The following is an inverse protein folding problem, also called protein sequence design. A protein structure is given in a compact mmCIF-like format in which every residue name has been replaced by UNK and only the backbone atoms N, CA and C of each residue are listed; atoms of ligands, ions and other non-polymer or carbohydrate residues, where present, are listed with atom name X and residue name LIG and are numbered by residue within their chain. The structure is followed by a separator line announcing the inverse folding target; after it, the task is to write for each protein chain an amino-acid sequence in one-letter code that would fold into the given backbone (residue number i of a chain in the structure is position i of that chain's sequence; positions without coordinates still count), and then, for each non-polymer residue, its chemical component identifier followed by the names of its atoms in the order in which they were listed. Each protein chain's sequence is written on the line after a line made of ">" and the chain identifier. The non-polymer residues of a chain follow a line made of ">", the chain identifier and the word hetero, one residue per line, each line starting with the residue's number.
data_IF_474855646370
#
_entry.id   IF_474855646370
#
_cell.length_a   1.000
_cell.length_b   1.000
_cell.length_c   1.000
_cell.angle_alpha   90.00
_cell.angle_beta   90.00
_cell.angle_gamma   90.00
#
_symmetry.space_group_name_H-M   'P 1'
#
loop_
_entity.id
_entity.type
_entity.pdbx_description
1 polymer ?
#
# COMPACT_ATOMS: atom_id res chain seq x y z
N UNK A 1 71.58 -13.36 -42.76
CA UNK A 1 70.61 -12.47 -43.01
C UNK A 1 69.91 -12.50 -41.72
N UNK A 2 70.01 -11.93 -41.71
CA UNK A 2 69.06 -11.25 -40.10
C UNK A 2 67.73 -10.67 -40.25
N UNK A 3 66.75 -11.21 -40.33
CA UNK A 3 65.36 -10.69 -40.76
C UNK A 3 65.08 -9.20 -39.97
N UNK A 4 64.56 -8.40 -40.51
CA UNK A 4 64.20 -6.91 -39.58
C UNK A 4 62.80 -7.42 -39.47
N UNK A 5 62.79 -7.95 -38.19
CA UNK A 5 61.12 -7.53 -37.57
C UNK A 5 60.57 -6.58 -37.65
N UNK A 6 59.60 -6.46 -38.22
CA UNK A 6 58.27 -5.21 -38.76
C UNK A 6 58.33 -4.82 -37.40
N UNK A 7 58.79 -3.25 -37.21
CA UNK A 7 58.28 -2.37 -36.12
C UNK A 7 57.00 -2.30 -35.68
N UNK A 8 55.97 -2.77 -37.03
CA UNK A 8 54.56 -2.60 -36.44
C UNK A 8 54.30 -3.73 -35.46
N UNK A 9 54.75 -5.24 -36.10
CA UNK A 9 54.78 -6.42 -34.99
C UNK A 9 55.07 -6.15 -33.71
N UNK A 10 55.93 -5.61 -33.37
CA UNK A 10 56.62 -5.38 -32.06
C UNK A 10 55.47 -4.35 -31.27
N UNK A 11 54.97 -3.47 -32.22
CA UNK A 11 53.49 -2.72 -31.55
C UNK A 11 52.14 -3.19 -31.35
N UNK A 12 52.15 -4.19 -32.32
CA UNK A 12 50.96 -5.00 -32.22
C UNK A 12 51.19 -5.92 -30.76
N UNK A 13 52.21 -6.58 -30.68
CA UNK A 13 52.31 -7.30 -29.50
C UNK A 13 52.20 -6.38 -28.45
N UNK A 14 52.90 -5.55 -27.77
CA UNK A 14 52.52 -4.66 -27.15
C UNK A 14 51.12 -4.17 -26.74
N UNK A 15 50.56 -3.66 -28.04
CA UNK A 15 49.07 -3.51 -27.80
C UNK A 15 48.29 -4.25 -27.22
N UNK A 16 48.44 -5.19 -27.71
CA UNK A 16 47.75 -6.85 -27.34
C UNK A 16 47.52 -7.21 -26.09
N UNK A 17 49.17 -7.07 -25.60
CA UNK A 17 49.67 -7.55 -23.84
C UNK A 17 48.97 -6.46 -23.31
N UNK A 18 48.64 -4.99 -23.26
CA UNK A 18 48.37 -3.75 -22.68
C UNK A 18 46.46 -4.42 -22.47
N UNK A 19 46.03 -4.42 -23.68
CA UNK A 19 44.52 -5.03 -23.53
C UNK A 19 44.41 -5.90 -22.98
N UNK A 20 45.01 -7.39 -22.91
CA UNK A 20 45.02 -8.28 -22.39
C UNK A 20 45.41 -7.98 -21.00
N UNK A 21 46.14 -6.91 -20.36
CA UNK A 21 46.13 -6.46 -19.01
C UNK A 21 45.20 -5.90 -18.51
N UNK A 22 44.31 -4.77 -19.43
CA UNK A 22 43.34 -4.27 -18.75
C UNK A 22 41.83 -4.64 -19.19
N UNK A 23 41.80 -5.81 -19.48
CA UNK A 23 40.64 -7.03 -19.90
C UNK A 23 40.57 -7.65 -18.01
N UNK A 24 42.04 -8.33 -17.83
CA UNK A 24 41.77 -9.09 -16.57
C UNK A 24 41.38 -8.23 -15.34
N UNK A 25 42.70 -7.01 -15.25
CA UNK A 25 42.05 -6.16 -14.34
C UNK A 25 40.67 -5.28 -14.28
N UNK A 26 39.92 -5.68 -15.38
CA UNK A 26 38.75 -4.93 -15.06
C UNK A 26 37.54 -6.21 -15.02
N UNK A 27 37.88 -7.24 -15.73
CA UNK A 27 37.43 -8.25 -14.68
C UNK A 27 37.18 -8.50 -13.03
N UNK A 28 38.56 -8.24 -12.56
CA UNK A 28 39.25 -8.71 -11.29
C UNK A 28 38.21 -7.20 -10.61
N UNK A 29 37.76 -6.59 -11.33
CA UNK A 29 37.41 -5.04 -10.44
C UNK A 29 35.59 -5.55 -10.57
N UNK A 30 35.48 -6.12 -11.33
CA UNK A 30 34.08 -6.50 -11.74
C UNK A 30 33.48 -7.36 -10.54
N UNK A 31 34.78 -8.63 -10.59
CA UNK A 31 34.40 -9.66 -9.51
C UNK A 31 34.52 -9.31 -7.53
N UNK A 32 35.09 -8.16 -7.88
CA UNK A 32 35.30 -7.29 -6.75
C UNK A 32 34.01 -6.59 -6.35
N UNK A 33 33.83 -6.14 -7.23
CA UNK A 33 32.25 -5.25 -6.97
C UNK A 33 31.50 -5.82 -6.76
N UNK A 34 31.02 -7.03 -7.40
CA UNK A 34 30.09 -8.10 -7.43
C UNK A 34 29.86 -8.84 -6.19
N UNK A 35 31.28 -8.85 -5.01
CA UNK A 35 31.17 -9.43 -4.22
C UNK A 35 30.87 -8.20 -2.72
N UNK A 36 31.26 -7.01 -3.00
CA UNK A 36 30.96 -5.77 -2.48
C UNK A 36 29.40 -5.56 -2.32
N UNK A 37 29.14 -5.78 -3.63
CA UNK A 37 27.24 -5.96 -3.80
C UNK A 37 26.42 -7.14 -2.70
N UNK A 38 26.85 -8.31 -3.41
CA UNK A 38 26.54 -9.29 -2.29
C UNK A 38 26.38 -8.56 -1.03
N UNK A 39 27.68 -8.36 -0.14
CA UNK A 39 28.14 -8.79 0.90
C UNK A 39 27.02 -7.29 1.88
N UNK A 40 26.64 -6.26 0.74
CA UNK A 40 25.81 -5.17 1.15
C UNK A 40 24.39 -5.71 1.13
N UNK A 41 24.07 -6.58 0.28
CA UNK A 41 22.67 -6.48 -0.06
C UNK A 41 22.08 -7.53 1.68
N UNK A 42 23.83 -8.55 2.04
CA UNK A 42 23.27 -9.28 3.24
C UNK A 42 23.47 -8.90 4.36
N UNK A 43 23.96 -7.23 4.46
CA UNK A 43 23.77 -6.58 5.78
C UNK A 43 22.57 -5.69 5.68
N UNK A 44 22.40 -5.45 4.34
CA UNK A 44 20.92 -4.87 4.47
C UNK A 44 19.52 -5.46 4.79
N UNK A 45 19.87 -6.79 4.60
CA UNK A 45 18.73 -8.01 4.58
C UNK A 45 18.78 -8.07 6.35
N UNK A 46 20.05 -8.21 6.63
CA UNK A 46 20.24 -8.10 8.75
C UNK A 46 19.62 -7.22 9.24
N UNK A 47 19.87 -6.12 8.62
CA UNK A 47 19.04 -4.72 8.94
C UNK A 47 18.07 -4.75 9.52
N UNK A 48 17.11 -5.31 7.99
CA UNK A 48 15.42 -5.29 8.28
C UNK A 48 14.93 -6.32 9.40
N UNK A 49 15.82 -7.56 9.12
CA UNK A 49 15.56 -8.29 10.15
C UNK A 49 15.56 -7.80 11.50
N UNK A 50 16.64 -7.25 11.81
CA UNK A 50 16.79 -6.72 13.22
C UNK A 50 15.91 -5.90 13.47
N UNK A 51 15.16 -4.55 12.31
CA UNK A 51 13.94 -4.34 12.73
C UNK A 51 12.83 -4.40 12.59
N UNK A 52 12.78 -5.40 12.11
CA UNK A 52 11.21 -6.65 12.46
C UNK A 52 11.15 -7.26 14.23
N UNK A 53 12.66 -7.72 14.35
CA UNK A 53 12.64 -8.07 15.74
C UNK A 53 12.50 -7.03 17.16
N UNK A 54 13.06 -5.54 16.12
CA UNK A 54 12.84 -4.82 17.37
C UNK A 54 11.23 -4.30 17.45
N UNK A 55 10.37 -4.54 16.70
CA UNK A 55 9.07 -3.81 16.30
C UNK A 55 8.12 -5.23 17.07
N UNK A 56 8.60 -6.45 17.16
CA UNK A 56 7.96 -7.60 17.73
C UNK A 56 8.34 -7.38 19.39
N UNK A 57 9.69 -7.00 19.54
CA UNK A 57 9.89 -6.96 20.69
C UNK A 57 9.01 -5.71 21.83
N UNK A 58 8.71 -4.51 20.99
CA UNK A 58 7.87 -3.51 21.45
C UNK A 58 6.58 -3.88 21.83
N UNK A 59 5.98 -5.04 20.84
CA UNK A 59 4.71 -5.03 20.70
C UNK A 59 4.76 -6.07 21.21
N UNK A 60 5.62 -7.12 22.73
CA UNK A 60 5.64 -8.17 23.08
C UNK A 60 5.19 -6.95 24.74
N UNK A 61 6.47 -6.34 24.94
CA UNK A 61 6.47 -5.78 25.94
C UNK A 61 4.84 -4.24 26.19
N UNK A 62 4.49 -3.95 24.72
CA UNK A 62 3.11 -3.36 25.66
C UNK A 62 2.32 -4.21 25.81
N UNK A 63 2.02 -5.24 25.28
CA UNK A 63 1.33 -6.74 25.68
C UNK A 63 1.33 -7.08 26.92
N UNK A 64 2.68 -7.22 27.40
CA UNK A 64 2.88 -7.45 28.91
C UNK A 64 2.62 -6.38 29.67
N UNK A 65 3.14 -5.07 29.44
CA UNK A 65 2.38 -3.85 29.95
C UNK A 65 0.65 -3.90 30.61
N UNK A 66 0.22 -4.45 29.35
CA UNK A 66 -1.49 -4.18 29.52
C UNK A 66 -1.61 -5.92 30.91
N UNK A 67 -0.91 -6.81 30.39
CA UNK A 67 -1.36 -7.85 31.05
C UNK A 67 -0.51 -7.50 32.70
N UNK A 68 0.28 -7.15 33.10
CA UNK A 68 0.49 -6.14 34.35
C UNK A 68 -0.45 -5.88 34.92
N UNK A 69 -0.96 -4.63 34.19
CA UNK A 69 -1.99 -3.29 34.87
C UNK A 69 -3.04 -4.15 34.65
N UNK A 70 -3.98 -5.39 34.23
CA UNK A 70 -4.97 -5.85 34.41
C UNK A 70 -4.64 -7.05 35.48
N UNK A 71 -3.65 -7.68 35.87
CA UNK A 71 -3.65 -8.18 37.08
C UNK A 71 -3.25 -7.08 38.24
N UNK A 72 -2.46 -6.12 38.40
CA UNK A 72 -3.20 -5.27 39.34
C UNK A 72 -4.37 -4.70 39.45
N UNK A 73 -5.05 -4.24 38.73
CA UNK A 73 -6.86 -4.17 38.72
C UNK A 73 -7.16 -5.19 39.25
N UNK A 74 -7.58 -6.68 38.89
CA UNK A 74 -7.96 -7.95 39.31
C UNK A 74 -7.51 -8.19 40.81
N UNK A 75 -6.03 -8.05 41.01
CA UNK A 75 -6.09 -8.38 42.32
C UNK A 75 -6.20 -7.35 43.42
N UNK A 76 -6.32 -6.27 42.84
CA UNK A 76 -7.06 -4.72 43.90
C UNK A 76 -8.43 -5.01 44.32
N UNK A 77 -8.99 -5.44 43.13
CA UNK A 77 -10.52 -5.98 43.10
C UNK A 77 -10.96 -6.96 44.03
N UNK A 78 -10.18 -8.30 44.01
CA UNK A 78 -9.69 -9.29 44.95
C UNK A 78 -9.70 -8.78 46.50
N UNK A 79 -8.73 -7.89 46.76
CA UNK A 79 -8.52 -7.28 47.49
C UNK A 79 -9.91 -6.13 48.41
N UNK A 80 -10.39 -6.12 47.42
CA UNK A 80 -11.53 -4.59 48.09
C UNK A 80 -12.78 -5.90 48.59
N UNK A 81 -12.73 -6.58 47.18
CA UNK A 81 -14.63 -7.70 47.60
C UNK A 81 -14.00 -8.64 49.07
N UNK A 82 -12.07 -8.63 49.54
CA UNK A 82 -12.11 -9.73 50.73
C UNK A 82 -12.67 -8.82 51.92
N UNK A 83 -12.13 -7.48 51.62
CA UNK A 83 -12.69 -6.45 52.50
C UNK A 83 -14.26 -5.39 52.73
N UNK A 84 -14.45 -5.98 51.63
CA UNK A 84 -16.17 -5.91 52.10
C UNK A 84 -16.75 -7.05 52.71
N UNK A 85 -16.31 -8.38 52.25
CA UNK A 85 -16.91 -9.55 52.87
C UNK A 85 -16.73 -9.98 54.37
N UNK A 86 -15.24 -9.40 54.71
CA UNK A 86 -14.40 -9.21 55.83
C UNK A 86 -15.96 -8.02 57.00
N UNK A 87 -16.10 -7.16 56.36
CA UNK A 87 -16.60 -6.06 57.08
C UNK A 87 -18.25 -6.32 57.13
N UNK A 88 -18.90 -7.34 56.21
CA UNK A 88 -20.17 -7.30 56.21
C UNK A 88 -20.04 -8.74 57.67
N UNK A 89 -19.04 -10.00 57.27
CA UNK A 89 -18.85 -10.34 58.34
C UNK A 89 -18.63 -10.08 60.16
N UNK A 90 -18.08 -8.82 59.97
CA UNK A 90 -18.29 -8.11 61.55
C UNK A 90 -19.11 -7.30 61.88
N UNK A 91 -19.96 -6.96 61.05
CA UNK A 91 -21.34 -5.99 61.13
C UNK A 91 -22.50 -7.33 61.25
N UNK A 92 -22.68 -8.20 60.99
CA UNK A 92 -23.55 -9.26 61.00
C UNK A 92 -23.17 -9.63 62.82
N UNK A 93 -21.97 -9.97 62.84
CA UNK A 93 -21.62 -10.44 64.57
C UNK A 93 -21.84 -9.37 65.89
N UNK A 94 -22.05 -7.59 65.12
CA UNK A 94 -22.29 -6.87 66.04
C UNK A 94 -23.66 -6.70 65.88
N UNK A 95 -24.41 -7.12 65.38
CA UNK A 95 -26.02 -6.68 65.03
C UNK A 95 -26.48 -5.79 64.59
N UNK A 96 -25.46 -4.57 64.02
CA UNK A 96 -25.36 -3.16 63.25
C UNK A 96 -26.06 -2.73 62.10
N UNK A 97 -26.71 -2.15 61.52
CA UNK A 97 -26.87 -1.63 60.13
C UNK A 97 -25.85 -1.40 59.65
N UNK A 98 -25.81 -1.97 58.66
CA UNK A 98 -24.86 -1.82 57.74
C UNK A 98 -23.80 0.00 57.62
N UNK A 99 -22.32 -0.28 58.43
CA UNK A 99 -21.05 1.13 58.29
C UNK A 99 -21.11 1.67 57.28
N UNK A 100 -21.21 2.74 57.01
CA UNK A 100 -20.71 3.96 56.24
C UNK A 100 -19.63 3.52 55.77
N UNK A 101 -18.69 3.03 56.29
CA UNK A 101 -17.75 2.09 55.44
C UNK A 101 -17.57 1.75 54.40
N UNK A 102 -18.71 0.32 54.40
CA UNK A 102 -19.19 -0.57 54.04
C UNK A 102 -19.61 0.27 52.16
N UNK A 103 -20.14 1.30 52.19
CA UNK A 103 -20.84 2.29 51.31
C UNK A 103 -19.76 2.76 50.59
N UNK A 104 -18.37 2.97 51.15
CA UNK A 104 -17.46 3.59 50.58
C UNK A 104 -16.46 2.67 49.67
N UNK A 105 -16.22 1.60 50.16
CA UNK A 105 -15.86 0.43 50.09
C UNK A 105 -16.85 -0.34 48.20
N UNK A 106 -17.86 -0.26 48.81
CA UNK A 106 -18.81 -0.56 47.13
C UNK A 106 -18.63 0.77 46.44
N UNK A 107 -18.24 1.86 46.38
CA UNK A 107 -18.49 3.07 45.49
C UNK A 107 -16.92 2.79 44.83
N UNK A 108 -16.13 2.22 45.40
CA UNK A 108 -14.59 2.08 45.29
C UNK A 108 -14.16 0.75 44.26
N UNK A 109 -15.00 -0.56 44.85
CA UNK A 109 -15.40 -1.57 43.76
C UNK A 109 -16.26 -1.04 42.33
N UNK A 110 -16.95 -0.22 42.48
CA UNK A 110 -17.68 0.44 41.34
C UNK A 110 -16.91 0.84 40.58
N UNK A 111 -16.35 2.27 40.81
CA UNK A 111 -14.74 3.02 40.43
C UNK A 111 -14.14 2.01 39.87
N UNK A 112 -13.67 0.92 40.02
CA UNK A 112 -12.97 -0.14 39.73
C UNK A 112 -13.35 -0.95 38.74
N UNK A 113 -14.47 -1.26 38.61
CA UNK A 113 -15.11 -2.08 37.68
C UNK A 113 -15.00 -1.51 36.65
N UNK A 114 -15.76 -0.17 36.48
CA UNK A 114 -15.74 1.26 35.72
C UNK A 114 -14.35 0.85 34.33
N UNK A 115 -13.34 1.05 35.02
CA UNK A 115 -11.70 1.47 34.83
C UNK A 115 -11.35 0.08 34.01
N UNK A 116 -11.97 -1.08 34.44
CA UNK A 116 -11.21 -2.37 34.19
C UNK A 116 -12.42 -2.55 32.64
N UNK A 117 -13.52 -2.43 32.55
CA UNK A 117 -14.34 -2.49 31.66
C UNK A 117 -13.82 -1.81 30.46
N UNK A 118 -13.50 -0.19 30.93
CA UNK A 118 -13.21 0.66 29.71
C UNK A 118 -11.54 0.21 29.00
N UNK A 119 -10.31 -0.40 30.41
CA UNK A 119 -9.74 -1.35 29.58
C UNK A 119 -9.45 -2.49 28.83
N UNK A 120 -10.95 -3.12 29.19
CA UNK A 120 -11.14 -4.49 28.43
C UNK A 120 -11.72 -3.94 26.35
N UNK A 121 -12.49 -2.82 27.08
CA UNK A 121 -13.32 -2.07 25.23
C UNK A 121 -12.33 -1.68 24.82
N UNK A 122 -10.70 -1.03 25.50
CA UNK A 122 -9.96 -0.37 24.75
C UNK A 122 -9.31 -1.94 23.78
N UNK A 123 -8.83 -3.21 24.63
CA UNK A 123 -8.71 -3.90 24.06
C UNK A 123 -9.24 -4.33 22.86
N UNK A 124 -10.49 -4.38 23.19
CA UNK A 124 -11.46 -5.19 22.24
C UNK A 124 -11.27 -4.73 21.05
N UNK A 125 -10.93 -3.48 20.76
CA UNK A 125 -10.94 -2.44 20.10
C UNK A 125 -9.83 -2.49 18.98
N UNK A 126 -8.98 -3.32 19.77
CA UNK A 126 -7.68 -2.86 18.78
C UNK A 126 -6.88 -2.16 19.74
N UNK A 127 -6.75 -2.05 20.79
CA UNK A 127 -5.83 -0.91 21.26
C UNK A 127 -5.90 0.08 21.40
N UNK A 128 -5.16 1.00 22.13
CA UNK A 128 -5.03 2.56 22.09
C UNK A 128 -5.34 3.09 20.56
N UNK A 129 -6.02 3.91 20.49
CA UNK A 129 -6.41 4.53 19.31
C UNK A 129 -5.04 5.29 18.60
N UNK A 130 -4.95 4.42 17.85
CA UNK A 130 -3.62 5.37 16.45
C UNK A 130 -4.15 6.64 16.44
N UNK A 131 -3.22 7.06 15.28
CA UNK A 131 -3.23 8.22 14.80
C UNK A 131 -4.40 8.10 13.64
N UNK A 132 -5.17 9.22 13.26
CA UNK A 132 -6.24 9.34 12.25
C UNK A 132 -5.84 8.72 10.87
N UNK A 133 -6.54 8.36 10.16
CA UNK A 133 -6.15 8.13 8.86
C UNK A 133 -5.86 9.04 7.70
N UNK A 134 -6.33 10.02 8.19
CA UNK A 134 -5.68 11.30 7.22
C UNK A 134 -4.20 11.54 7.48
N UNK A 135 -3.99 11.59 8.68
CA UNK A 135 -3.04 12.34 9.83
C UNK A 135 -1.44 10.98 9.15
N UNK A 136 -2.39 9.44 9.10
CA UNK A 136 -1.07 8.42 8.66
C UNK A 136 -1.58 9.30 7.29
N UNK A 137 -2.22 9.39 6.56
CA UNK A 137 -2.26 9.84 5.01
C UNK A 137 -1.07 10.40 4.71
N UNK A 138 -1.17 11.70 5.41
CA UNK A 138 0.17 12.73 5.06
C UNK A 138 1.22 12.58 5.07
N UNK A 139 1.43 11.44 6.18
CA UNK A 139 2.61 11.24 6.43
C UNK A 139 3.22 10.16 5.23
N UNK A 140 2.70 9.30 5.08
CA UNK A 140 2.61 8.18 4.53
C UNK A 140 2.64 8.87 2.92
N UNK A 141 2.19 9.76 2.44
CA UNK A 141 2.28 10.91 1.30
C UNK A 141 3.47 10.89 1.27
N UNK A 142 4.43 11.94 1.99
CA UNK A 142 5.43 12.84 2.17
C UNK A 142 6.55 11.89 2.21
N UNK A 143 6.14 10.75 2.59
CA UNK A 143 7.50 9.31 2.49
C UNK A 143 7.40 8.74 1.15
N UNK A 144 5.96 8.56 0.47
CA UNK A 144 6.49 7.89 -1.01
C UNK A 144 6.94 9.01 -2.15
N UNK A 145 6.49 10.05 -1.60
CA UNK A 145 6.97 10.82 -2.55
C UNK A 145 8.14 11.25 -2.65
N UNK A 146 9.01 10.75 -1.86
CA UNK A 146 10.75 11.06 -1.67
C UNK A 146 11.34 9.45 -1.76
N UNK A 147 10.47 8.49 -2.43
CA UNK A 147 10.72 7.17 -3.12
C UNK A 147 11.62 6.93 -4.27
N UNK A 148 11.19 8.32 -5.58
CA UNK A 148 11.31 8.45 -6.78
C UNK A 148 10.17 7.38 -7.28
N UNK A 149 8.96 7.25 -6.90
CA UNK A 149 7.99 6.64 -7.07
C UNK A 149 7.25 8.00 -8.57
N UNK A 150 6.74 7.64 -9.42
CA UNK A 150 5.57 8.49 -10.54
C UNK A 150 4.85 9.43 -9.81
N UNK A 151 5.17 10.77 -9.89
CA UNK A 151 4.33 11.72 -8.88
C UNK A 151 2.45 11.39 -9.00
N UNK A 152 2.01 11.27 -10.55
CA UNK A 152 0.77 10.96 -10.59
C UNK A 152 0.55 9.56 -10.12
N UNK A 153 1.10 9.20 -9.68
CA UNK A 153 0.76 7.54 -9.05
C UNK A 153 0.40 8.05 -7.35
N UNK A 154 1.27 8.53 -6.99
CA UNK A 154 1.30 8.59 -5.64
C UNK A 154 0.24 9.62 -5.18
N UNK A 155 -0.51 10.93 -6.37
CA UNK A 155 -1.54 11.38 -5.90
C UNK A 155 -2.63 11.21 -6.25
N UNK A 156 -2.66 9.83 -7.28
CA UNK A 156 -3.78 8.85 -7.46
C UNK A 156 -4.16 7.96 -6.03
N UNK A 157 -2.84 7.57 -5.74
CA UNK A 157 -3.01 6.50 -4.40
C UNK A 157 -3.64 7.48 -2.87
N UNK A 158 -3.52 9.03 -2.85
CA UNK A 158 -3.60 9.77 -2.23
C UNK A 158 -4.92 10.14 -2.19
N UNK A 159 -5.45 10.09 -3.58
CA UNK A 159 -7.05 10.64 -3.31
C UNK A 159 -7.82 9.58 -3.20
N UNK A 160 -7.23 8.17 -3.78
CA UNK A 160 -8.13 6.79 -3.49
C UNK A 160 -8.33 6.37 -1.97
N UNK A 161 -7.63 6.90 -1.07
CA UNK A 161 -7.40 6.58 0.29
C UNK A 161 -8.55 7.66 1.15
N UNK A 162 -8.34 9.14 0.27
CA UNK A 162 -9.43 10.04 0.71
C UNK A 162 -10.79 9.63 -0.08
N UNK A 163 -10.65 9.00 -1.18
CA UNK A 163 -11.98 8.83 -1.44
C UNK A 163 -12.90 7.34 -0.04
N UNK A 164 -11.76 6.37 0.41
CA UNK A 164 -12.62 5.85 1.37
C UNK A 164 -12.62 6.44 2.86
N UNK A 165 -11.24 7.88 3.10
CA UNK A 165 -12.06 8.13 4.30
C UNK A 165 -13.27 8.83 4.18
N UNK A 166 -13.82 9.53 2.83
CA UNK A 166 -14.98 10.07 2.70
C UNK A 166 -16.01 9.33 2.76
N UNK A 167 -15.71 7.77 2.62
CA UNK A 167 -17.12 7.13 2.93
C UNK A 167 -17.45 6.08 4.01
N UNK A 168 -16.23 5.68 5.11
CA UNK A 168 -15.60 5.68 6.25
C UNK A 168 -15.41 6.12 6.96
N UNK A 169 -15.60 7.34 7.16
CA UNK A 169 -15.41 8.15 8.04
C UNK A 169 -13.99 8.19 8.22
N UNK A 170 -13.03 9.43 9.16
CA UNK A 170 -12.20 9.85 9.65
C UNK A 170 -12.07 9.37 10.49
N UNK A 171 -11.40 7.76 10.94
CA UNK A 171 -11.10 7.37 12.41
C UNK A 171 -9.70 6.82 12.33
N UNK A 172 -9.65 6.71 13.53
CA UNK A 172 -7.88 5.95 13.98
C UNK A 172 -7.77 4.89 13.19
N UNK A 173 -6.59 4.39 12.83
CA UNK A 173 -5.98 3.78 11.82
C UNK A 173 -6.71 2.17 12.14
N UNK A 174 -6.26 1.35 13.34
CA UNK A 174 -6.54 0.55 14.22
C UNK A 174 -7.97 -0.08 14.46
N UNK A 175 -9.14 1.10 13.64
CA UNK A 175 -10.22 0.92 14.54
C UNK A 175 -11.06 0.72 13.35
N UNK A 176 -10.34 0.56 11.81
CA UNK A 176 -11.56 -0.09 10.86
C UNK A 176 -11.31 -1.54 10.76
N UNK A 177 -12.40 -2.19 10.29
CA UNK A 177 -12.97 -3.57 10.38
C UNK A 177 -12.34 -3.93 8.55
N UNK A 178 -12.49 -5.05 8.23
CA UNK A 178 -12.77 -6.04 7.23
C UNK A 178 -14.19 -5.18 6.45
N UNK A 179 -15.31 -5.79 6.93
CA UNK A 179 -16.40 -5.24 6.65
C UNK A 179 -16.33 -3.81 6.34
N UNK A 180 -15.77 -2.59 6.26
CA UNK A 180 -16.28 -1.49 5.85
C UNK A 180 -15.31 -1.73 4.17
N UNK A 181 -14.53 -2.53 4.23
CA UNK A 181 -13.49 -2.78 3.23
C UNK A 181 -14.38 -3.51 1.96
N UNK A 182 -14.85 -4.26 2.50
CA UNK A 182 -16.23 -5.03 2.00
C UNK A 182 -17.59 -4.29 1.05
N UNK A 183 -17.70 -3.65 2.14
CA UNK A 183 -18.47 -2.52 2.03
C UNK A 183 -18.03 -1.58 0.84
N UNK A 184 -16.92 -1.45 0.80
CA UNK A 184 -16.73 0.04 -0.39
C UNK A 184 -16.32 -0.49 -1.27
N UNK A 185 -15.77 -1.83 -1.60
CA UNK A 185 -15.41 -2.78 -2.67
C UNK A 185 -17.43 -2.72 -3.34
N UNK A 186 -18.25 -3.49 -2.85
CA UNK A 186 -19.34 -3.33 -2.96
C UNK A 186 -19.89 -2.19 -3.74
N UNK A 187 -19.92 -0.89 -2.63
CA UNK A 187 -19.96 0.01 -3.46
C UNK A 187 -19.33 0.63 -4.89
N UNK A 188 -18.30 0.39 -4.73
CA UNK A 188 -17.98 0.83 -5.66
C UNK A 188 -17.94 -0.07 -7.29
N UNK A 189 -18.72 -1.02 -7.16
CA UNK A 189 -18.93 -1.96 -8.36
C UNK A 189 -20.02 -1.21 -9.36
N UNK A 190 -20.97 -0.16 -8.16
CA UNK A 190 -21.94 0.32 -9.00
C UNK A 190 -21.59 2.63 -9.23
N UNK A 191 -20.34 2.44 -9.28
CA UNK A 191 -19.79 3.80 -9.28
C UNK A 191 -19.66 3.63 -10.51
N UNK A 192 -20.02 4.94 -11.71
CA UNK A 192 -19.67 4.92 -12.59
C UNK A 192 -18.52 5.82 -13.31
N UNK A 193 -18.14 4.78 -14.17
CA UNK A 193 -16.68 5.12 -14.70
C UNK A 193 -16.31 6.61 -14.87
N UNK A 194 -15.11 6.92 -14.23
CA UNK A 194 -14.57 8.60 -14.50
C UNK A 194 -15.85 9.80 -14.30
N UNK A 195 -16.37 9.49 -13.18
CA UNK A 195 -17.93 10.20 -13.00
C UNK A 195 -17.36 11.54 -12.16
N UNK A 196 -16.15 11.41 -12.19
CA UNK A 196 -15.03 13.12 -11.66
C UNK A 196 -15.01 13.70 -12.64
N UNK A 197 -15.04 13.54 -14.20
CA UNK A 197 -15.01 14.05 -15.07
C UNK A 197 -15.87 14.76 -16.16
N UNK A 198 -17.20 13.73 -15.63
CA UNK A 198 -18.90 13.74 -15.87
C UNK A 198 -19.30 14.86 -15.41
N UNK A 199 -19.91 16.06 -16.29
CA UNK A 199 -20.80 17.10 -15.23
C UNK A 199 -22.18 17.02 -14.85
N UNK A 200 -22.44 15.83 -14.96
CA UNK A 200 -23.77 15.80 -14.17
C UNK A 200 -23.52 14.74 -12.85
N UNK A 201 -21.96 14.39 -12.55
CA UNK A 201 -21.47 13.90 -11.21
C UNK A 201 -21.31 14.72 -10.97
N UNK A 202 -20.69 16.06 -10.74
CA UNK A 202 -19.88 17.26 -10.49
C UNK A 202 -20.15 17.37 -8.90
N UNK A 203 -18.94 17.75 -8.02
CA UNK A 203 -19.65 17.73 -6.56
C UNK A 203 -19.96 16.20 -5.90
N UNK A 204 -20.87 15.13 -6.66
CA UNK A 204 -21.27 13.84 -5.95
C UNK A 204 -19.98 13.64 -5.53
N UNK A 205 -20.23 12.88 -4.23
CA UNK A 205 -19.93 11.55 -3.72
C UNK A 205 -19.58 10.49 -4.38
N UNK A 206 -19.13 9.19 -4.18
CA UNK A 206 -19.14 8.42 -4.67
C UNK A 206 -20.32 7.26 -4.45
N UNK A 207 -20.90 7.76 -3.09
CA UNK A 207 -22.33 6.94 -2.95
C UNK A 207 -22.90 7.58 -3.56
N UNK A 208 -23.08 8.69 -3.19
CA UNK A 208 -23.86 9.63 -4.31
C UNK A 208 -24.18 9.26 -5.72
N UNK A 209 -23.08 9.41 -6.45
CA UNK A 209 -23.35 8.81 -7.89
C UNK A 209 -23.42 7.72 -8.41
N UNK A 210 -23.12 6.86 -7.56
CA UNK A 210 -23.56 5.31 -7.50
C UNK A 210 -25.52 5.46 -7.15
N UNK A 211 -25.53 5.86 -6.60
CA UNK A 211 -27.27 5.89 -6.29
C UNK A 211 -28.05 6.62 -7.17
N UNK A 212 -27.59 7.67 -7.23
CA UNK A 212 -28.00 8.51 -9.04
C UNK A 212 -27.61 7.87 -10.39
N UNK A 213 -26.77 7.02 -10.54
CA UNK A 213 -26.57 6.09 -11.52
C UNK A 213 -27.81 5.14 -11.30
N UNK A 214 -28.10 4.31 -10.49
CA UNK A 214 -28.84 3.40 -9.99
C UNK A 214 -30.47 3.93 -10.10
N UNK A 215 -30.85 5.13 -9.90
CA UNK A 215 -32.10 5.74 -10.38
C UNK A 215 -32.54 5.51 -11.50
N UNK A 216 -31.16 5.90 -12.62
CA UNK A 216 -31.46 6.03 -13.83
C UNK A 216 -31.90 4.72 -14.28
N UNK A 217 -32.73 5.09 -15.71
CA UNK A 217 -33.24 3.92 -16.53
C UNK A 217 -32.46 3.21 -16.86
N UNK A 218 -32.33 1.88 -17.02
CA UNK A 218 -31.34 0.35 -17.40
C UNK A 218 -30.78 1.34 -18.80
N UNK A 219 -31.08 1.72 -19.95
CA UNK A 219 -31.08 2.43 -21.08
C UNK A 219 -29.80 3.17 -20.89
N UNK A 220 -30.16 4.20 -20.13
CA UNK A 220 -29.56 5.68 -19.39
C UNK A 220 -28.25 5.52 -18.55
N UNK A 221 -28.10 4.59 -17.99
CA UNK A 221 -27.10 4.06 -16.92
C UNK A 221 -25.74 4.30 -17.54
N UNK A 222 -25.34 4.86 -16.30
CA UNK A 222 -23.12 4.71 -17.50
C UNK A 222 -22.51 3.83 -16.68
N UNK A 223 -21.44 3.16 -17.55
CA UNK A 223 -20.96 1.83 -17.62
C UNK A 223 -19.66 2.11 -16.14
N UNK A 224 -20.27 1.22 -15.20
CA UNK A 224 -19.22 1.16 -13.84
C UNK A 224 -18.04 0.72 -13.97
N UNK A 225 -17.04 0.80 -12.52
CA UNK A 225 -16.33 0.46 -12.50
C UNK A 225 -15.93 -1.00 -12.90
N UNK A 226 -14.97 -1.71 -13.34
CA UNK A 226 -14.32 -2.96 -13.87
C UNK A 226 -13.76 -3.22 -12.40
N UNK A 227 -14.19 -4.88 -12.27
CA UNK A 227 -13.46 -5.28 -11.19
C UNK A 227 -11.91 -4.85 -11.09
N UNK A 228 -11.13 -5.06 -12.40
CA UNK A 228 -9.74 -4.60 -12.21
C UNK A 228 -9.36 -2.93 -11.64
N UNK A 229 -10.25 -2.08 -11.84
CA UNK A 229 -9.86 -0.76 -11.62
C UNK A 229 -10.20 -0.96 -9.84
N UNK A 230 -11.44 -1.72 -9.31
CA UNK A 230 -11.45 -1.79 -8.17
C UNK A 230 -10.23 -2.10 -7.30
N UNK A 231 -9.74 -3.37 -7.52
CA UNK A 231 -8.85 -4.07 -7.20
C UNK A 231 -7.75 -2.95 -7.49
N UNK A 232 -7.11 -2.91 -8.21
CA UNK A 232 -5.63 -2.13 -8.61
C UNK A 232 -5.43 -0.45 -8.72
N UNK A 233 -6.21 -0.14 -8.69
CA UNK A 233 -6.44 1.43 -8.34
C UNK A 233 -7.31 2.02 -7.11
N UNK A 234 -8.15 1.52 -6.54
CA UNK A 234 -8.89 1.70 -4.82
C UNK A 234 -8.35 0.62 -3.79
N UNK A 235 -8.27 -0.70 -3.99
CA UNK A 235 -8.09 -1.36 -2.70
C UNK A 235 -6.46 -1.85 -2.48
N UNK A 236 -6.00 -1.55 -3.70
CA UNK A 236 -4.38 -1.66 -3.51
C UNK A 236 -3.97 -0.36 -3.08
N UNK A 237 -3.92 0.94 -2.89
CA UNK A 237 -3.65 1.87 -2.36
C UNK A 237 -4.30 1.67 -1.15
N UNK A 238 -5.01 1.19 -0.56
CA UNK A 238 -5.82 0.73 0.86
C UNK A 238 -4.74 -0.36 1.27
N UNK A 239 -4.65 -1.45 0.53
CA UNK A 239 -3.25 -2.33 1.15
C UNK A 239 -2.18 -1.63 1.59
N UNK A 240 -1.34 -1.29 1.04
CA UNK A 240 -0.52 -1.08 1.08
C UNK A 240 -0.49 0.68 2.58
N UNK A 241 -1.05 1.74 2.24
CA UNK A 241 -1.04 2.21 3.38
C UNK A 241 -1.47 1.57 4.67
N UNK A 242 -2.28 0.32 5.24
CA UNK A 242 -2.82 -0.29 6.39
C UNK A 242 -1.69 -1.24 6.34
N UNK A 243 -0.89 -1.65 5.52
CA UNK A 243 0.00 -2.10 5.47
C UNK A 243 1.65 -1.65 6.31
N UNK A 244 1.47 -0.52 5.92
CA UNK A 244 3.07 0.14 6.28
C UNK A 244 2.46 1.13 7.31
N UNK A 245 1.54 1.53 7.09
CA UNK A 245 1.34 2.49 8.46
C UNK A 245 0.68 1.47 9.80
N UNK A 246 -0.18 0.55 10.18
CA UNK A 246 -0.28 -0.65 11.19
C UNK A 246 1.16 -0.99 11.36
N UNK A 247 2.55 -1.32 10.69
CA UNK A 247 3.50 -1.56 10.81
C UNK A 247 4.05 -0.52 11.37
N UNK A 248 4.29 0.56 11.12
CA UNK A 248 4.60 1.21 11.89
C UNK A 248 4.32 2.11 12.95
N UNK A 249 3.33 1.44 13.27
CA UNK A 249 2.48 2.06 14.89
C UNK A 249 2.36 0.53 15.43
N UNK A 250 2.70 -0.67 14.85
CA UNK A 250 2.57 -1.87 15.74
C UNK A 250 1.14 -2.31 16.01
N UNK A 251 0.11 -1.98 15.00
CA UNK A 251 -0.93 -2.31 14.97
C UNK A 251 -1.39 -3.51 14.00
N UNK A 252 -1.86 -4.38 14.13
CA UNK A 252 -2.18 -5.49 13.18
C UNK A 252 -3.70 -5.23 11.73
N UNK A 253 -2.78 -4.68 10.45
CA UNK A 253 -3.69 -4.26 9.96
C UNK A 253 -5.41 -5.32 9.78
N UNK A 254 -6.14 -4.89 9.12
CA UNK A 254 -7.55 -5.45 8.83
C UNK A 254 -7.55 -6.03 7.72
N UNK A 255 -6.84 -6.00 6.64
CA UNK A 255 -6.10 -6.48 5.83
C UNK A 255 -5.97 -7.82 5.37
N UNK A 256 -4.57 -7.80 6.71
CA UNK A 256 -3.46 -8.70 6.84
C UNK A 256 -4.58 -9.98 7.19
N UNK A 257 -4.27 -10.55 6.24
CA UNK A 257 -4.27 -12.60 6.20
C UNK A 257 -5.83 -12.48 5.25
N UNK A 258 -6.39 -11.59 5.14
CA UNK A 258 -8.33 -11.44 4.02
C UNK A 258 -7.99 -10.69 2.54
N UNK A 259 -9.00 -11.31 2.29
CA UNK A 259 -9.07 -10.71 0.97
C UNK A 259 -10.80 -10.46 0.37
N UNK A 260 -10.59 -9.07 0.14
CA UNK A 260 -11.91 -8.59 -0.36
C UNK A 260 -12.20 -8.87 -1.74
N UNK A 261 -13.26 -9.29 -1.55
CA UNK A 261 -13.85 -9.99 -2.74
C UNK A 261 -14.79 -8.93 -3.33
N UNK A 262 -14.30 -8.79 -4.72
CA UNK A 262 -14.95 -7.86 -5.72
C UNK A 262 -16.68 -8.61 -6.20
N UNK A 263 -17.69 -7.64 -5.93
CA UNK A 263 -19.00 -8.43 -6.62
C UNK A 263 -18.91 -8.42 -8.09
N UNK A 264 -19.99 -9.60 -8.27
CA UNK A 264 -19.85 -9.98 -9.79
C UNK A 264 -20.74 -8.99 -10.52
N UNK A 265 -21.56 -8.16 -9.60
CA UNK A 265 -21.99 -6.67 -10.55
C UNK A 265 -21.30 -6.04 -10.81
N UNK A 266 -19.46 -6.10 -10.53
CA UNK A 266 -18.58 -5.10 -10.94
C UNK A 266 -18.57 -5.42 -12.77
N UNK A 267 -18.49 -3.98 -12.80
CA UNK A 267 -18.55 -4.50 -14.99
C UNK A 267 -16.86 -5.47 -15.32
N UNK A 268 -17.32 -6.12 -16.15
CA UNK A 268 -16.25 -7.21 -16.69
C UNK A 268 -15.39 -6.20 -17.35
N UNK A 269 -13.91 -6.49 -17.04
CA UNK A 269 -12.72 -6.35 -17.59
C UNK A 269 -12.84 -5.90 -19.32
N UNK A 270 -12.73 -5.03 -20.11
CA UNK A 270 -12.58 -5.52 -21.10
C UNK A 270 -11.36 -6.22 -22.34
N UNK A 271 -11.61 -7.03 -22.61
CA UNK A 271 -10.67 -7.52 -23.20
C UNK A 271 -9.91 -7.25 -24.46
N UNK A 272 -8.46 -6.57 -24.48
CA UNK A 272 -7.92 -6.19 -25.50
C UNK A 272 -7.30 -7.51 -26.73
N UNK A 273 -7.75 -7.90 -27.32
CA UNK A 273 -7.90 -8.63 -28.58
C UNK A 273 -6.42 -8.01 -29.15
N UNK A 274 -5.56 -8.81 -29.73
CA UNK A 274 -4.41 -8.15 -30.80
C UNK A 274 -4.93 -7.88 -32.20
N UNK A 275 -4.68 -7.00 -32.58
CA UNK A 275 -4.98 -6.42 -33.63
C UNK A 275 -4.09 -7.45 -34.80
N UNK A 276 -4.65 -8.04 -35.87
CA UNK A 276 -4.04 -9.06 -37.16
C UNK A 276 -3.58 -8.29 -38.16
N UNK A 277 -2.52 -8.70 -38.66
CA UNK A 277 -2.11 -7.95 -40.05
C UNK A 277 -2.96 -7.53 -41.01
N UNK A 278 -3.69 -8.36 -41.50
CA UNK A 278 -4.92 -7.71 -42.21
C UNK A 278 -5.64 -6.66 -41.64
N UNK A 279 -5.80 -6.50 -40.60
CA UNK A 279 -6.48 -4.90 -39.38
C UNK A 279 -5.18 -3.67 -40.09
N UNK A 280 -3.95 -4.92 -39.45
CA UNK A 280 -2.66 -3.67 -39.44
C UNK A 280 -2.98 -2.88 -40.62
N UNK A 281 -2.65 -3.77 -42.09
CA UNK A 281 -2.62 -3.45 -43.08
C UNK A 281 -4.21 -2.02 -43.38
N UNK A 282 -5.30 -2.05 -43.13
CA UNK A 282 -6.57 -1.16 -43.07
C UNK A 282 -5.63 0.15 -42.36
N UNK A 283 -5.16 0.11 -41.65
CA UNK A 283 -4.39 1.01 -40.09
C UNK A 283 -3.56 1.94 -41.29
N UNK A 284 -2.37 1.07 -42.17
CA UNK A 284 -1.39 1.89 -42.74
C UNK A 284 -1.68 2.32 -43.98
N UNK A 285 -2.75 1.95 -44.42
CA UNK A 285 -3.56 2.74 -45.65
C UNK A 285 -4.28 4.27 -45.52
N UNK A 286 -4.86 3.96 -44.29
CA UNK A 286 -5.04 4.95 -43.68
C UNK A 286 -3.92 6.12 -43.34
N UNK A 287 -3.39 5.73 -42.48
CA UNK A 287 -2.20 6.41 -41.84
C UNK A 287 -1.36 7.23 -42.98
N UNK A 288 -1.25 6.19 -44.20
CA UNK A 288 -0.46 7.01 -45.14
C UNK A 288 -0.96 8.25 -45.99
N UNK A 289 -1.88 8.33 -45.37
CA UNK A 289 -3.18 9.69 -46.47
C UNK A 289 -3.18 10.90 -45.18
N UNK A 290 -2.93 10.17 -44.49
CA UNK A 290 -2.48 11.88 -43.01
C UNK A 290 -1.70 12.59 -43.35
N UNK A 291 -1.93 14.08 -43.76
CA UNK A 291 -1.29 15.25 -43.47
C UNK A 291 0.02 15.14 -42.43
N UNK A 292 -0.09 15.16 -41.33
CA UNK A 292 0.75 15.44 -40.12
C UNK A 292 1.86 14.11 -40.05
N UNK A 293 3.13 14.50 -40.24
CA UNK A 293 4.24 13.38 -40.28
C UNK A 293 3.99 12.11 -39.40
N UNK A 294 3.50 12.83 -37.80
CA UNK A 294 3.37 11.61 -36.52
C UNK A 294 1.95 10.42 -36.93
N UNK A 295 0.81 11.46 -36.97
CA UNK A 295 0.01 10.40 -37.58
C UNK A 295 0.08 9.37 -38.53
N UNK A 296 1.27 10.11 -39.70
CA UNK A 296 1.49 8.95 -40.98
C UNK A 296 2.46 7.94 -40.45
N UNK A 297 3.59 8.40 -39.98
CA UNK A 297 4.56 7.77 -39.83
C UNK A 297 4.91 6.53 -38.41
N UNK A 298 4.17 6.95 -37.27
CA UNK A 298 4.04 6.58 -36.13
C UNK A 298 3.18 5.23 -35.96
N UNK A 299 1.98 4.39 -36.61
CA UNK A 299 1.52 3.83 -36.60
C UNK A 299 2.46 2.52 -37.35
N UNK A 300 3.32 2.98 -38.46
CA UNK A 300 4.26 1.94 -38.67
C UNK A 300 5.45 1.50 -37.88
N UNK A 301 6.14 2.59 -37.59
CA UNK A 301 7.43 2.54 -36.61
C UNK A 301 6.90 2.06 -35.31
N UNK A 302 5.53 2.45 -34.48
CA UNK A 302 5.34 1.33 -33.03
C UNK A 302 5.37 0.00 -33.76
N UNK A 303 4.76 -0.37 -34.40
CA UNK A 303 4.46 -1.76 -35.50
C UNK A 303 6.39 -2.77 -35.79
N UNK A 304 6.86 -1.70 -36.33
CA UNK A 304 8.52 -2.11 -36.43
C UNK A 304 9.06 -2.32 -34.98
N UNK A 305 8.78 -1.14 -34.52
CA UNK A 305 10.09 -1.55 -33.15
C UNK A 305 9.36 -1.98 -31.96
N UNK A 306 8.09 -2.18 -31.95
CA UNK A 306 7.58 -2.65 -30.85
C UNK A 306 7.41 -2.21 -29.65
N UNK A 307 7.95 -0.95 -29.81
CA UNK A 307 8.36 0.32 -28.50
C UNK A 307 7.24 1.09 -28.17
N UNK A 308 7.06 1.23 -26.81
CA UNK A 308 5.54 1.95 -26.42
C UNK A 308 5.57 3.33 -27.11
N UNK A 309 4.69 3.99 -27.41
CA UNK A 309 4.15 5.23 -27.61
C UNK A 309 4.81 6.45 -27.16
N UNK A 310 4.64 6.48 -25.56
CA UNK A 310 5.93 7.23 -25.22
C UNK A 310 7.11 7.82 -25.36
N UNK A 311 7.63 6.11 -25.78
CA UNK A 311 8.69 6.78 -25.98
C UNK A 311 8.89 6.80 -27.80
N UNK A 312 8.14 6.03 -28.39
CA UNK A 312 8.08 7.14 -29.99
C UNK A 312 8.45 8.29 -29.99
N UNK A 313 7.25 9.01 -29.39
CA UNK A 313 7.05 10.41 -29.75
C UNK A 313 8.33 11.32 -29.32
N UNK A 314 9.74 10.84 -28.29
CA UNK A 314 10.66 11.43 -27.69
C UNK A 314 11.75 11.20 -28.94
N UNK A 315 11.55 9.85 -29.72
CA UNK A 315 12.70 9.46 -30.71
C UNK A 315 13.22 10.88 -31.24
N UNK A 316 14.43 11.15 -31.07
CA UNK A 316 15.26 12.50 -31.75
C UNK A 316 16.40 11.38 -33.38
N UNK A 317 16.14 12.14 -34.12
CA UNK A 317 17.52 11.94 -34.73
C UNK A 317 19.14 11.18 -34.35
N UNK A 318 19.33 12.14 -33.43
CA UNK A 318 20.56 11.82 -32.14
C UNK A 318 20.42 10.08 -31.66
N UNK A 319 19.46 9.81 -31.75
CA UNK A 319 18.88 8.36 -30.98
C UNK A 319 19.05 7.42 -32.40
N UNK A 320 19.23 7.96 -33.18
CA UNK A 320 19.80 6.85 -34.64
C UNK A 320 20.84 6.68 -34.97
N UNK A 321 21.23 5.53 -35.18
CA UNK A 321 23.10 5.16 -35.38
C UNK A 321 22.77 3.85 -35.84
N UNK A 322 24.03 3.86 -36.99
CA UNK A 322 24.26 2.71 -37.78
C UNK A 322 25.17 1.69 -36.98
N UNK A 323 24.50 0.93 -36.50
CA UNK A 323 25.49 -0.87 -35.82
C UNK A 323 25.12 -1.75 -36.92
N UNK A 324 26.78 -1.86 -37.36
CA UNK A 324 26.93 -2.77 -38.56
C UNK A 324 25.81 -2.83 -39.99
N UNK A 325 26.36 -2.03 -40.81
CA UNK A 325 25.67 -2.77 -42.14
C UNK A 325 26.08 -3.63 -42.76
#
# INVERSE_FOLDING_TARGET
>A
MAQKQDPRDIIIAELQAEVDYLMRTMKEVADVTDQVMEEQDRLHAIELENQGLRLRAESHERENAFKREVNTVYSSFIATQTSVLETLQRGKATGAAAPESVQTQLEALARKMACLNQSVEIMLDGGHPGPLLSEALEHWFKVRSGLGIDQKKVDTDYNRVRDFISYAGDKPINRYRYLEFQEFANLLAHVPASFSLKPEFKGMTQFEAAAHNRSLDPLKRHKTLTGKTIESNYLSPLNMIFHDMCAHHGFRSPLANVSIRISGEARASTDRLPIEVPELNKWFVHAAKESRGDSKWLPLLGTVAGARIGELIWLQKKDIYQVEG
#
